data_IF_736976263393
#
_entry.id   IF_736976263393
#
_cell.length_a   1.000
_cell.length_b   1.000
_cell.length_c   1.000
_cell.angle_alpha   90.00
_cell.angle_beta   90.00
_cell.angle_gamma   90.00
#
_symmetry.space_group_name_H-M   'P 1'
#
loop_
_entity.id
_entity.type
_entity.pdbx_description
1 polymer ?
#
# COMPACT_ATOMS: atom_id res chain seq x y z
N UNK A 1 -3.12 -8.95 35.35
CA UNK A 1 -4.68 -9.36 35.19
C UNK A 1 -5.60 -8.22 35.62
N UNK A 2 -6.81 -8.27 35.49
CA UNK A 2 -7.45 -7.06 35.97
C UNK A 2 -7.24 -6.43 37.58
N UNK A 3 -6.94 -7.83 38.35
CA UNK A 3 -7.27 -7.78 39.86
C UNK A 3 -5.49 -7.18 39.94
N UNK A 4 -4.55 -7.57 39.49
CA UNK A 4 -3.46 -6.54 39.78
C UNK A 4 -3.05 -4.68 39.11
N UNK A 5 -4.34 -4.62 38.32
CA UNK A 5 -4.30 -3.23 38.50
C UNK A 5 -4.99 -2.91 39.01
N UNK A 6 -5.35 -3.13 39.87
CA UNK A 6 -6.60 -2.67 41.14
C UNK A 6 -5.60 -2.29 42.11
N UNK A 7 -4.38 -3.02 42.17
CA UNK A 7 -3.93 -2.59 43.30
C UNK A 7 -2.23 -1.99 43.27
N UNK A 8 -2.49 -1.30 41.50
CA UNK A 8 -1.02 -0.45 41.44
C UNK A 8 -1.30 1.12 41.78
N UNK A 9 -0.44 1.77 42.52
CA UNK A 9 -0.57 3.48 43.05
C UNK A 9 0.35 3.88 41.35
N UNK A 10 -0.69 4.14 40.48
CA UNK A 10 -0.71 4.90 39.53
C UNK A 10 0.15 6.50 39.94
N UNK A 11 -0.56 6.84 40.58
CA UNK A 11 0.55 7.95 41.37
C UNK A 11 1.58 8.06 41.53
N UNK A 12 2.13 7.02 42.38
CA UNK A 12 3.35 6.86 42.73
C UNK A 12 4.19 6.30 41.96
N UNK A 13 3.59 5.62 41.17
CA UNK A 13 4.57 5.56 39.10
C UNK A 13 4.26 6.92 38.63
N UNK A 14 3.46 7.63 38.58
CA UNK A 14 3.50 8.71 37.25
C UNK A 14 4.83 9.58 38.21
N UNK A 15 4.39 9.65 39.33
CA UNK A 15 5.43 10.66 40.44
C UNK A 15 7.48 10.29 40.44
N UNK A 16 7.34 8.70 40.09
CA UNK A 16 8.64 8.25 39.82
C UNK A 16 9.02 8.44 38.63
N UNK A 17 8.06 8.27 37.26
CA UNK A 17 8.40 8.62 36.22
C UNK A 17 8.86 9.78 35.78
N UNK A 18 8.08 10.82 36.41
CA UNK A 18 8.08 12.56 36.73
C UNK A 18 10.01 12.56 37.22
N UNK A 19 10.30 12.22 38.06
CA UNK A 19 11.61 12.14 38.36
C UNK A 19 12.77 11.77 37.94
N UNK A 20 12.76 10.61 36.92
CA UNK A 20 13.43 10.27 35.94
C UNK A 20 14.03 11.17 34.85
N UNK A 21 13.13 12.02 34.54
CA UNK A 21 13.72 13.33 33.58
C UNK A 21 13.47 12.75 32.46
N UNK A 22 12.69 11.14 32.03
CA UNK A 22 12.40 10.68 31.13
C UNK A 22 11.15 11.01 30.06
N UNK A 23 10.34 12.16 30.72
CA UNK A 23 9.31 12.21 30.32
C UNK A 23 9.48 13.62 29.63
N UNK A 24 8.36 13.47 28.49
CA UNK A 24 8.22 15.20 27.79
C UNK A 24 6.88 15.59 28.52
N UNK A 25 6.68 16.67 29.27
CA UNK A 25 5.55 17.64 29.81
C UNK A 25 5.10 18.03 28.81
N UNK A 26 3.61 18.12 28.44
CA UNK A 26 2.66 18.25 27.22
C UNK A 26 1.78 19.16 28.46
N UNK A 27 0.53 19.82 27.69
CA UNK A 27 -0.43 20.39 28.45
C UNK A 27 -1.57 19.61 28.62
N UNK A 28 -1.51 17.97 28.19
CA UNK A 28 -2.50 17.08 28.39
C UNK A 28 -1.43 16.43 29.34
N UNK A 29 -0.28 16.20 29.71
CA UNK A 29 0.37 15.44 30.68
C UNK A 29 1.70 15.20 30.23
N UNK A 30 2.05 14.22 30.32
CA UNK A 30 3.60 13.63 30.84
C UNK A 30 3.78 12.20 29.88
N UNK A 31 4.19 12.63 28.39
CA UNK A 31 4.27 11.62 27.76
C UNK A 31 5.85 10.68 27.78
N UNK A 32 5.73 9.45 27.96
CA UNK A 32 7.05 9.01 28.27
C UNK A 32 7.11 7.72 26.87
N UNK A 33 8.58 7.59 26.58
CA UNK A 33 8.74 6.62 25.21
C UNK A 33 9.19 5.43 26.11
N UNK A 34 8.07 4.69 25.90
CA UNK A 34 8.48 3.10 26.17
C UNK A 34 9.68 2.42 25.52
N UNK A 35 10.92 2.12 26.39
CA UNK A 35 11.87 1.57 25.46
C UNK A 35 12.62 0.26 25.32
N UNK A 36 11.38 -0.63 26.15
CA UNK A 36 11.24 -1.99 26.05
C UNK A 36 10.59 -2.08 24.71
N UNK A 37 9.88 -1.39 23.46
CA UNK A 37 9.78 -1.61 22.34
C UNK A 37 10.33 -0.49 21.37
N UNK A 38 10.89 -1.54 20.49
CA UNK A 38 11.73 -0.58 19.59
C UNK A 38 10.81 0.39 18.67
N UNK A 39 11.04 1.39 19.38
CA UNK A 39 10.53 2.95 17.65
C UNK A 39 10.85 2.45 16.52
N UNK A 40 10.06 1.61 15.92
CA UNK A 40 10.48 1.71 14.38
C UNK A 40 10.18 3.24 13.80
N UNK A 41 11.29 4.00 13.31
CA UNK A 41 10.54 5.16 12.94
C UNK A 41 9.55 4.94 11.39
N UNK A 42 8.25 5.40 11.19
CA UNK A 42 7.38 5.55 10.55
C UNK A 42 7.45 6.23 9.70
N UNK A 43 8.13 7.46 9.45
CA UNK A 43 8.45 8.02 8.70
C UNK A 43 10.25 8.95 8.92
N UNK A 44 11.05 8.15 8.09
CA UNK A 44 11.85 8.63 7.75
C UNK A 44 12.44 10.41 7.83
N UNK A 45 11.33 11.32 6.95
CA UNK A 45 11.61 12.40 6.69
C UNK A 45 11.27 12.97 5.24
N UNK A 46 11.41 11.86 4.85
CA UNK A 46 10.63 11.03 2.92
C UNK A 46 10.20 10.47 2.68
N UNK A 47 10.43 9.02 3.10
CA UNK A 47 9.77 8.35 2.86
C UNK A 47 8.26 7.41 4.10
N UNK A 48 7.48 7.10 3.64
CA UNK A 48 6.55 6.35 4.80
C UNK A 48 6.93 5.13 4.26
N UNK A 49 6.87 4.50 5.75
CA UNK A 49 7.69 3.08 5.54
C UNK A 49 6.78 1.98 4.81
N UNK A 50 6.97 1.01 4.41
CA UNK A 50 6.02 0.48 2.82
C UNK A 50 4.71 -0.21 3.91
N UNK A 51 3.37 0.50 3.93
CA UNK A 51 2.76 0.35 4.37
C UNK A 51 2.10 -0.50 3.50
N UNK A 52 2.34 -1.74 3.73
CA UNK A 52 1.40 -2.99 3.44
C UNK A 52 -0.31 -2.54 3.43
N UNK A 53 -0.54 -1.15 2.47
CA UNK A 53 -2.39 -1.17 2.58
C UNK A 53 -3.11 -2.81 2.63
N UNK A 54 -3.55 -2.81 3.59
CA UNK A 54 -3.99 -4.00 3.64
C UNK A 54 -5.25 -4.25 2.35
N UNK A 55 -5.12 -4.69 1.40
CA UNK A 55 -5.58 -4.67 0.41
C UNK A 55 -5.20 -4.15 -0.87
N UNK A 56 -4.49 -3.84 -0.91
CA UNK A 56 -3.80 -2.99 -2.42
C UNK A 56 -3.01 -4.45 -3.00
N UNK A 57 -3.13 -4.55 -4.42
CA UNK A 57 -2.52 -5.49 -5.17
C UNK A 57 -1.65 -5.14 -5.80
N UNK A 58 -1.24 -3.93 -5.70
CA UNK A 58 0.24 -3.24 -6.33
C UNK A 58 0.35 -1.80 -6.23
N UNK A 59 1.65 -1.39 -6.16
CA UNK A 59 1.97 -0.55 -5.34
C UNK A 59 2.88 0.21 -6.51
N UNK A 60 2.47 1.32 -6.75
CA UNK A 60 3.22 2.57 -8.22
C UNK A 60 4.32 3.38 -7.32
N UNK A 61 5.07 3.44 -7.79
CA UNK A 61 6.25 4.87 -7.15
C UNK A 61 6.05 5.85 -8.91
N UNK A 62 5.49 6.94 -8.36
CA UNK A 62 5.33 7.87 -9.60
C UNK A 62 6.39 8.97 -9.16
N UNK A 63 7.35 9.22 -10.07
CA UNK A 63 8.43 9.72 -10.14
C UNK A 63 8.28 10.96 -11.10
N UNK A 64 9.24 12.48 -10.29
CA UNK A 64 9.60 13.58 -11.04
C UNK A 64 10.60 14.64 -10.87
N UNK A 65 11.34 14.61 -11.11
CA UNK A 65 12.39 15.66 -10.78
C UNK A 65 13.18 15.44 -9.45
N UNK A 66 13.14 14.15 -8.78
CA UNK A 66 13.42 13.91 -7.86
C UNK A 66 12.12 13.91 -6.59
N UNK A 67 11.33 13.78 -6.63
CA UNK A 67 10.16 13.79 -5.61
C UNK A 67 9.55 12.53 -6.48
N UNK A 68 8.79 11.98 -5.57
CA UNK A 68 8.25 10.86 -5.58
C UNK A 68 6.52 10.65 -4.44
N UNK A 69 5.74 10.10 -5.63
CA UNK A 69 4.33 9.74 -4.69
C UNK A 69 3.90 8.35 -4.99
N UNK A 70 3.45 7.87 -4.10
CA UNK A 70 3.08 6.37 -4.18
C UNK A 70 1.43 6.11 -3.74
N UNK A 71 1.24 4.87 -5.03
CA UNK A 71 -0.27 4.91 -5.32
C UNK A 71 -0.11 3.64 -4.88
N UNK A 72 -1.38 3.13 -4.41
CA UNK A 72 -1.43 1.44 -3.40
C UNK A 72 -2.99 1.57 -4.47
N UNK A 73 -2.38 0.31 -5.55
CA UNK A 73 -3.51 0.04 -6.53
C UNK A 73 -4.67 -1.21 -6.17
N UNK A 74 -5.86 -1.16 -5.92
CA UNK A 74 -6.57 0.01 -6.33
C UNK A 74 -7.30 1.17 -5.48
N UNK A 75 -7.26 1.92 -6.10
CA UNK A 75 -7.61 3.62 -5.82
C UNK A 75 -8.45 4.48 -6.41
N UNK A 76 -9.17 5.23 -5.65
CA UNK A 76 -9.75 6.19 -6.49
C UNK A 76 -8.72 7.13 -7.96
N UNK A 77 -9.93 7.54 -8.54
CA UNK A 77 -9.42 8.41 -9.89
C UNK A 77 -8.82 9.36 -9.34
N UNK A 78 -9.36 10.09 -7.93
CA UNK A 78 -8.85 11.43 -7.32
C UNK A 78 -7.63 11.10 -6.83
N UNK A 79 -7.48 9.99 -6.17
CA UNK A 79 -6.19 9.72 -5.72
C UNK A 79 -4.84 9.64 -6.72
N UNK A 80 -5.22 8.60 -8.01
CA UNK A 80 -4.34 9.05 -9.09
C UNK A 80 -4.35 10.32 -9.33
N UNK A 81 -4.86 11.33 -9.43
CA UNK A 81 -4.93 13.13 -9.99
C UNK A 81 -4.47 13.70 -9.46
N UNK A 82 -4.53 13.46 -7.80
CA UNK A 82 -3.98 14.18 -7.03
C UNK A 82 -2.36 13.94 -6.69
N UNK A 83 -1.75 12.45 -7.20
CA UNK A 83 -0.37 12.64 -7.72
C UNK A 83 0.11 13.46 -8.42
N UNK A 84 -0.44 13.39 -9.14
CA UNK A 84 -0.18 14.25 -10.50
C UNK A 84 0.31 15.90 -10.05
N UNK A 85 -1.09 16.09 -8.99
CA UNK A 85 -0.92 17.41 -8.20
C UNK A 85 0.35 17.75 -7.26
N UNK A 86 0.16 16.98 -6.69
CA UNK A 86 1.35 16.89 -5.59
C UNK A 86 2.93 16.94 -6.55
N UNK A 87 3.30 15.84 -7.55
CA UNK A 87 4.60 15.87 -8.23
C UNK A 87 4.22 17.38 -9.55
N UNK A 88 3.91 18.31 -9.08
CA UNK A 88 3.86 19.74 -10.10
C UNK A 88 3.77 19.15 -11.81
N UNK A 89 3.27 18.10 -11.57
CA UNK A 89 2.57 17.65 -13.08
C UNK A 89 1.62 17.40 -13.75
N UNK A 90 1.43 18.20 -15.20
CA UNK A 90 0.45 18.34 -16.20
C UNK A 90 -0.22 17.02 -16.79
N UNK A 91 0.31 16.51 -16.84
CA UNK A 91 0.39 14.86 -17.42
C UNK A 91 1.20 13.74 -17.30
N UNK A 92 1.00 12.46 -17.31
CA UNK A 92 1.42 11.25 -16.82
C UNK A 92 2.68 11.04 -17.59
N UNK A 93 2.99 11.64 -18.85
CA UNK A 93 3.83 11.84 -19.53
C UNK A 93 5.10 12.56 -18.92
N UNK A 94 4.94 12.98 -18.40
CA UNK A 94 5.83 14.05 -17.78
C UNK A 94 6.65 13.28 -16.32
N UNK A 95 5.98 11.92 -16.07
CA UNK A 95 6.35 11.49 -14.64
C UNK A 95 6.99 10.24 -15.08
N UNK A 96 7.67 9.98 -14.73
CA UNK A 96 8.58 7.90 -14.80
C UNK A 96 7.53 7.55 -13.81
N UNK A 97 7.08 6.42 -14.25
CA UNK A 97 6.14 5.30 -13.61
C UNK A 97 6.91 3.89 -13.04
N UNK A 98 7.06 3.30 -12.12
CA UNK A 98 7.71 2.35 -11.42
C UNK A 98 7.23 0.93 -10.57
N UNK A 99 6.85 0.03 -11.01
CA UNK A 99 5.79 -1.08 -10.06
C UNK A 99 7.60 -1.34 -9.08
N UNK A 100 6.55 -0.67 -7.42
CA UNK A 100 7.39 -1.06 -6.36
C UNK A 100 7.15 -2.53 -5.67
N UNK A 101 5.88 -2.75 -5.67
CA UNK A 101 5.39 -3.85 -5.04
C UNK A 101 4.56 -4.83 -5.96
N UNK A 102 4.22 -5.99 -5.88
CA UNK A 102 2.82 -6.75 -6.53
C UNK A 102 2.38 -7.30 -5.18
N UNK A 103 1.48 -7.42 -4.42
CA UNK A 103 0.56 -8.34 -3.86
C UNK A 103 -0.32 -9.10 -4.38
N UNK A 104 -0.20 -9.66 -5.29
CA UNK A 104 -1.04 -10.66 -6.07
C UNK A 104 -0.85 -11.95 -5.27
N UNK A 105 -1.60 -12.88 -5.46
CA UNK A 105 -1.07 -14.34 -4.93
C UNK A 105 -0.44 -15.09 -5.85
N UNK A 106 -0.17 -15.00 -6.63
CA UNK A 106 1.06 -15.50 -7.43
C UNK A 106 1.49 -14.46 -8.46
N UNK A 107 2.81 -15.74 -8.53
CA UNK A 107 3.96 -14.24 -8.66
C UNK A 107 4.42 -13.93 -9.86
N UNK A 108 3.78 -14.39 -10.91
CA UNK A 108 4.03 -14.36 -12.06
C UNK A 108 3.20 -12.59 -12.67
N UNK A 109 2.44 -12.31 -12.05
CA UNK A 109 1.90 -11.10 -11.50
C UNK A 109 2.16 -10.24 -11.57
N UNK A 110 3.65 -10.09 -11.17
CA UNK A 110 4.42 -8.99 -10.74
C UNK A 110 4.91 -8.08 -12.30
N UNK A 111 5.11 -9.18 -13.05
CA UNK A 111 5.57 -8.79 -14.91
C UNK A 111 4.72 -8.76 -15.43
N UNK A 112 3.21 -9.21 -15.30
CA UNK A 112 2.26 -8.61 -15.98
C UNK A 112 1.69 -6.72 -15.82
N UNK A 113 1.64 -7.02 -14.26
CA UNK A 113 1.67 -5.81 -13.68
C UNK A 113 2.55 -4.48 -14.50
N UNK A 114 3.83 -4.57 -14.51
CA UNK A 114 4.80 -3.73 -14.75
C UNK A 114 4.42 -4.03 -16.57
N UNK A 115 4.17 -4.78 -17.49
CA UNK A 115 3.64 -4.92 -18.59
C UNK A 115 2.76 -3.89 -18.88
N UNK A 116 1.63 -4.09 -18.29
CA UNK A 116 0.28 -2.87 -18.25
C UNK A 116 0.97 -1.78 -17.69
N UNK A 117 1.86 -1.31 -16.91
CA UNK A 117 2.24 -0.10 -16.46
C UNK A 117 3.06 0.91 -17.27
N UNK A 118 3.76 -0.05 -17.90
CA UNK A 118 4.69 0.40 -18.80
C UNK A 118 3.99 0.73 -20.44
N UNK A 119 2.87 0.06 -20.64
CA UNK A 119 2.27 -0.30 -22.36
C UNK A 119 1.32 0.61 -22.30
N UNK A 120 0.45 0.78 -21.15
CA UNK A 120 -1.01 0.90 -21.14
C UNK A 120 -1.15 2.13 -20.14
N UNK A 121 -0.15 2.01 -19.06
CA UNK A 121 -0.40 3.33 -17.87
C UNK A 121 -0.99 3.00 -16.60
N UNK A 122 -0.85 3.51 -15.85
CA UNK A 122 -1.29 3.72 -14.10
C UNK A 122 -3.27 3.31 -14.16
N UNK A 123 -3.83 4.35 -15.30
CA UNK A 123 -5.05 3.93 -15.20
C UNK A 123 -5.54 2.73 -15.58
N UNK A 124 -4.82 1.90 -16.43
CA UNK A 124 -5.40 0.69 -16.56
C UNK A 124 -4.93 -0.20 -16.14
N UNK A 125 -3.79 -0.03 -15.27
CA UNK A 125 -3.19 -1.08 -13.97
C UNK A 125 -3.95 -0.86 -13.04
N UNK A 126 -4.52 0.15 -12.77
CA UNK A 126 -5.25 0.23 -11.77
C UNK A 126 -7.53 -0.36 -11.71
N UNK A 127 -7.50 -0.28 -12.98
CA UNK A 127 -8.64 -0.59 -13.19
C UNK A 127 -8.58 -2.34 -13.62
N UNK A 128 -7.22 -2.22 -13.91
CA UNK A 128 -6.89 -4.15 -13.81
C UNK A 128 -6.95 -4.69 -12.22
N UNK A 129 -6.37 -4.42 -11.46
CA UNK A 129 -6.77 -4.05 -10.06
C UNK A 129 -7.55 -3.95 -9.47
N UNK A 130 -8.37 -3.46 -9.55
CA UNK A 130 -9.85 -2.92 -9.38
C UNK A 130 -11.01 -4.44 -9.66
N UNK A 131 -11.02 -4.76 -10.84
CA UNK A 131 -11.28 -5.86 -11.60
C UNK A 131 -11.30 -7.23 -10.98
N UNK A 132 -10.04 -7.05 -10.24
CA UNK A 132 -9.28 -8.63 -9.62
C UNK A 132 -9.42 -8.62 -8.28
N UNK A 133 -9.39 -7.35 -7.49
CA UNK A 133 -9.79 -7.81 -6.38
C UNK A 133 -11.17 -8.31 -6.38
N UNK A 134 -11.70 -8.98 -7.47
CA UNK A 134 -13.01 -9.53 -6.70
C UNK A 134 -12.35 -11.19 -6.44
N UNK A 135 -11.40 -11.44 -6.81
CA UNK A 135 -10.75 -12.57 -6.90
C UNK A 135 -10.17 -12.83 -5.81
N UNK A 136 -10.84 -13.58 -4.98
CA UNK A 136 -10.63 -14.18 -3.63
C UNK A 136 -9.58 -15.09 -3.10
N UNK A 137 -9.26 -15.69 -4.02
CA UNK A 137 -8.16 -16.67 -3.95
C UNK A 137 -6.95 -17.04 -4.24
N UNK A 138 -5.77 -17.79 -4.61
CA UNK A 138 -4.70 -18.25 -5.34
C UNK A 138 -5.22 -18.84 -6.61
N UNK A 139 -6.36 -20.06 -6.15
CA UNK A 139 -6.75 -21.06 -7.03
C UNK A 139 -7.82 -20.01 -7.99
N UNK A 140 -8.26 -19.18 -8.21
CA UNK A 140 -8.92 -18.27 -9.09
C UNK A 140 -7.61 -17.27 -9.98
N UNK A 141 -6.79 -17.08 -9.29
CA UNK A 141 -5.78 -16.33 -9.98
C UNK A 141 -4.86 -17.42 -10.78
N UNK A 142 -4.78 -18.63 -10.41
CA UNK A 142 -4.33 -19.88 -11.54
C UNK A 142 -5.00 -20.31 -12.57
N UNK A 143 -6.27 -20.03 -12.30
CA UNK A 143 -6.79 -20.20 -13.19
C UNK A 143 -7.14 -19.35 -14.16
N UNK A 144 -7.24 -17.94 -13.83
CA UNK A 144 -6.78 -16.61 -13.83
C UNK A 144 -5.70 -16.75 -15.47
N UNK A 145 -4.48 -16.91 -14.77
CA UNK A 145 -3.05 -17.09 -15.31
C UNK A 145 -3.30 -17.92 -16.54
N UNK A 146 -3.75 -19.26 -16.39
CA UNK A 146 -3.80 -20.41 -16.88
C UNK A 146 -4.85 -19.91 -18.63
N UNK A 147 -5.93 -19.52 -17.81
CA UNK A 147 -6.96 -18.94 -19.07
C UNK A 147 -6.10 -17.80 -20.08
N UNK A 148 -5.51 -16.81 -19.71
CA UNK A 148 -4.50 -15.81 -20.09
C UNK A 148 -3.28 -16.67 -21.39
N UNK A 149 -2.55 -17.61 -20.70
CA UNK A 149 -1.76 -18.52 -21.26
C UNK A 149 -2.33 -18.90 -22.84
N UNK A 150 -3.26 -19.81 -22.12
CA UNK A 150 -4.37 -20.36 -23.49
C UNK A 150 -4.96 -19.31 -24.37
N UNK A 151 -5.03 -17.75 -23.89
CA UNK A 151 -5.75 -16.98 -24.83
C UNK A 151 -4.54 -16.10 -25.74
N UNK A 152 -3.09 -16.07 -25.29
CA UNK A 152 -2.21 -15.50 -25.41
C UNK A 152 -2.73 -13.82 -24.98
N UNK A 153 -2.85 -12.92 -24.06
CA UNK A 153 -2.99 -11.85 -23.66
C UNK A 153 -2.55 -11.63 -22.92
N UNK A 154 -2.22 -10.30 -22.61
CA UNK A 154 -1.26 -9.66 -21.94
C UNK A 154 -1.94 -7.88 -21.63
N UNK A 155 -3.04 -7.84 -22.69
CA UNK A 155 -3.34 -6.49 -22.54
C UNK A 155 -4.21 -6.50 -21.32
N UNK A 156 -4.41 -5.51 -20.45
CA UNK A 156 -5.48 -5.02 -19.39
C UNK A 156 -7.04 -5.09 -19.95
N UNK A 157 -7.42 -5.01 -21.15
CA UNK A 157 -8.93 -5.04 -21.47
C UNK A 157 -9.14 -6.69 -21.22
N UNK A 158 -8.13 -7.37 -22.18
CA UNK A 158 -8.69 -8.71 -21.93
C UNK A 158 -8.79 -9.12 -20.62
N UNK A 159 -7.65 -9.14 -19.93
CA UNK A 159 -7.64 -9.92 -18.86
C UNK A 159 -8.52 -8.84 -17.87
N UNK A 160 -9.17 -8.13 -17.95
CA UNK A 160 -10.50 -7.92 -17.15
C UNK A 160 -12.09 -8.13 -17.61
N UNK A 161 -11.64 -8.60 -18.88
CA UNK A 161 -12.55 -9.98 -19.96
C UNK A 161 -12.83 -10.99 -19.42
N UNK A 162 -11.66 -11.47 -19.14
CA UNK A 162 -11.07 -12.97 -18.84
C UNK A 162 -11.25 -12.94 -17.71
N UNK A 163 -11.42 -11.69 -16.33
CA UNK A 163 -11.67 -12.28 -14.74
C UNK A 163 -12.87 -11.84 -14.43
N UNK A 164 -13.49 -11.63 -15.06
CA UNK A 164 -15.21 -11.45 -15.31
C UNK A 164 -15.84 -12.62 -15.79
N UNK A 165 -15.01 -13.64 -16.57
CA UNK A 165 -15.98 -14.58 -16.70
C UNK A 165 -15.39 -16.05 -16.15
N UNK A 166 -14.30 -15.71 -15.18
CA UNK A 166 -13.92 -17.18 -14.65
C UNK A 166 -15.22 -17.56 -13.83
N UNK A 167 -16.02 -16.59 -13.31
CA UNK A 167 -17.45 -17.16 -12.36
C UNK A 167 -18.26 -17.86 -12.86
N UNK A 168 -18.23 -17.76 -14.55
CA UNK A 168 -19.06 -18.82 -15.50
C UNK A 168 -18.57 -19.99 -16.18
N UNK A 169 -17.57 -20.55 -15.44
CA UNK A 169 -16.81 -21.47 -15.62
C UNK A 169 -16.87 -22.12 -14.10
#
# INVERSE_FOLDING_TARGET
SLDEMASTDFAKIGKELMQSGKGITTPYGVLFVNEDIPFEPVYDGRHFPEYDYKGSLATVAVSRKGETEYLYLPCSIQDIDHALTKLPAKTWEECECSLESSNFPVEDWGENSKSILANEGVYCLNNTCESLRRLYDKSDFEKLSAAMQMADVDDSESIVVLANQLNNF
#
